data_IF_695295977502
#
_entry.id   IF_695295977502
#
_cell.length_a   1.000
_cell.length_b   1.000
_cell.length_c   1.000
_cell.angle_alpha   90.00
_cell.angle_beta   90.00
_cell.angle_gamma   90.00
#
_symmetry.space_group_name_H-M   'P 1'
#
loop_
_entity.id
_entity.type
_entity.pdbx_description
1 polymer ?
#
# COMPACT_ATOMS: atom_id res chain seq x y z
N UNK A 1 2.70 30.74 0.65
CA UNK A 1 1.61 30.22 1.30
C UNK A 1 0.93 28.89 0.89
N UNK A 2 0.11 29.06 -0.26
CA UNK A 2 -0.80 27.95 -1.13
C UNK A 2 -0.04 26.27 -1.08
N UNK A 3 1.20 26.19 -1.05
CA UNK A 3 1.76 24.73 -1.01
C UNK A 3 1.89 24.42 0.03
N UNK A 4 2.22 25.21 1.33
CA UNK A 4 2.12 24.85 2.84
C UNK A 4 0.77 24.31 3.66
N UNK A 5 -0.44 24.78 2.70
CA UNK A 5 -1.68 24.75 3.63
C UNK A 5 -1.83 23.64 2.51
N UNK A 6 -1.45 22.94 1.21
CA UNK A 6 -2.32 21.69 0.56
C UNK A 6 -1.23 20.84 1.38
N UNK A 7 0.25 21.28 1.42
CA UNK A 7 1.08 19.74 2.36
C UNK A 7 0.26 19.54 3.89
N UNK A 8 -0.38 20.38 4.37
CA UNK A 8 -1.30 20.12 5.94
C UNK A 8 -2.21 19.34 5.36
N UNK A 9 -2.84 19.94 4.66
CA UNK A 9 -4.43 19.21 4.52
C UNK A 9 -3.84 17.86 3.55
N UNK A 10 -3.12 17.37 2.82
CA UNK A 10 -3.00 16.22 2.56
C UNK A 10 -2.06 15.18 3.35
N UNK A 11 -1.29 15.66 4.42
CA UNK A 11 -0.77 15.07 5.56
C UNK A 11 -1.74 14.62 6.15
N UNK A 12 -2.87 15.37 6.60
CA UNK A 12 -4.02 15.33 7.45
C UNK A 12 -4.80 14.78 7.07
N UNK A 13 -5.05 14.19 5.77
CA UNK A 13 -5.59 13.15 4.92
C UNK A 13 -5.38 12.12 4.65
N UNK A 14 -4.17 11.97 4.83
CA UNK A 14 -2.95 10.58 4.82
C UNK A 14 -2.68 10.00 6.50
N UNK A 15 -2.71 10.61 7.62
CA UNK A 15 -3.11 10.18 9.08
C UNK A 15 -4.16 9.70 8.97
N UNK A 16 -5.05 10.91 8.56
CA UNK A 16 -6.98 10.05 8.88
C UNK A 16 -7.36 8.65 8.12
N UNK A 17 -6.56 8.42 7.17
CA UNK A 17 -6.65 6.98 6.29
C UNK A 17 -5.64 6.49 6.47
N UNK A 18 -4.69 6.31 7.44
CA UNK A 18 -3.77 5.04 8.43
C UNK A 18 -4.83 5.03 9.42
N UNK A 19 -5.39 5.75 9.86
CA UNK A 19 -5.74 5.10 11.63
C UNK A 19 -6.62 3.63 11.42
N UNK A 20 -7.76 4.26 10.92
CA UNK A 20 -8.47 2.71 10.19
C UNK A 20 -7.42 1.76 9.84
N UNK A 21 -6.74 1.79 9.09
CA UNK A 21 -5.62 0.74 8.18
C UNK A 21 -4.86 0.17 9.46
N UNK A 22 -4.54 0.82 11.27
CA UNK A 22 -4.33 0.33 12.01
C UNK A 22 -4.83 -0.24 12.87
N UNK A 23 -5.67 0.20 12.95
CA UNK A 23 -6.71 0.27 14.57
C UNK A 23 -8.30 -0.59 13.92
N UNK A 24 -8.90 -0.28 12.64
CA UNK A 24 -9.69 -0.84 12.23
C UNK A 24 -9.67 -1.86 11.19
N UNK A 25 -9.03 -2.87 11.45
CA UNK A 25 -8.91 -4.49 10.31
C UNK A 25 -10.34 -4.79 9.82
N UNK A 26 -11.12 -4.86 10.55
CA UNK A 26 -11.89 -5.59 10.71
C UNK A 26 -13.71 -5.01 9.92
N UNK A 27 -13.38 -3.65 9.55
CA UNK A 27 -14.48 -3.27 9.11
C UNK A 27 -14.03 -2.87 7.27
N UNK A 28 -15.10 -3.86 6.94
CA UNK A 28 -15.00 -4.38 5.71
C UNK A 28 -14.93 -2.42 4.86
N UNK A 29 -15.56 -2.10 5.03
CA UNK A 29 -15.43 -0.67 4.37
C UNK A 29 -14.24 0.24 4.34
N UNK A 30 -13.46 0.27 5.32
CA UNK A 30 -11.75 0.79 5.71
C UNK A 30 -10.88 0.15 4.84
N UNK A 31 -11.47 -1.59 4.81
CA UNK A 31 -10.18 -2.63 4.63
C UNK A 31 -10.32 -2.11 2.87
N UNK A 32 -11.47 -2.07 2.19
CA UNK A 32 -11.30 -2.36 0.93
C UNK A 32 -11.68 -1.18 0.06
N UNK A 33 -12.00 0.37 1.10
CA UNK A 33 -12.86 1.34 0.22
C UNK A 33 -11.19 2.21 0.22
N UNK A 34 -10.87 2.50 1.53
CA UNK A 34 -9.56 3.42 2.02
C UNK A 34 -8.02 3.04 1.18
N UNK A 35 -7.67 1.87 1.09
CA UNK A 35 -6.13 1.36 0.51
C UNK A 35 -6.65 1.30 -0.87
N UNK A 36 -8.26 2.04 -1.40
CA UNK A 36 -8.26 1.98 -3.01
C UNK A 36 -8.75 4.16 -3.45
N UNK A 37 -9.46 4.25 -2.45
CA UNK A 37 -10.01 5.51 -2.91
C UNK A 37 -9.07 6.41 -2.60
N UNK A 38 -7.77 6.57 -1.28
CA UNK A 38 -7.21 7.68 -1.05
C UNK A 38 -6.10 7.46 -1.84
N UNK A 39 -5.51 6.47 -2.59
CA UNK A 39 -4.06 6.30 -2.92
C UNK A 39 -5.03 6.75 -4.52
N UNK A 40 -6.01 6.56 -4.72
CA UNK A 40 -6.26 7.26 -6.41
C UNK A 40 -6.91 8.50 -6.14
N UNK A 41 -7.08 9.28 -5.09
CA UNK A 41 -7.45 10.89 -4.65
C UNK A 41 -5.58 11.12 -4.90
N UNK A 42 -4.69 10.70 -3.97
CA UNK A 42 -3.13 11.11 -3.89
C UNK A 42 -2.84 11.15 -5.13
N UNK A 43 -3.30 10.43 -6.16
CA UNK A 43 -2.48 9.91 -7.43
C UNK A 43 -2.87 11.17 -8.60
N UNK A 44 -4.59 11.38 -8.65
CA UNK A 44 -5.08 12.51 -8.72
C UNK A 44 -4.47 14.40 -8.64
N UNK A 45 -4.27 14.19 -7.63
CA UNK A 45 -3.70 15.15 -7.15
C UNK A 45 -2.40 14.93 -7.33
N UNK A 46 -1.24 14.21 -7.48
CA UNK A 46 -0.02 14.17 -8.09
C UNK A 46 0.34 14.82 -9.01
N UNK A 47 -1.01 13.98 -10.08
CA UNK A 47 -0.73 14.47 -11.77
C UNK A 47 -1.07 15.76 -11.61
N UNK A 48 -2.02 16.44 -11.38
CA UNK A 48 -1.95 17.93 -11.35
C UNK A 48 -0.95 18.52 -10.95
N UNK A 49 -0.67 18.43 -9.56
CA UNK A 49 0.83 19.29 -9.55
C UNK A 49 1.92 19.27 -10.11
N UNK A 50 2.13 17.90 -11.16
CA UNK A 50 3.20 17.62 -11.85
C UNK A 50 3.45 18.33 -13.07
N UNK A 51 1.84 18.34 -13.27
CA UNK A 51 1.61 19.17 -14.97
C UNK A 51 1.74 20.37 -14.79
N UNK A 52 1.59 20.94 -13.64
CA UNK A 52 1.12 22.46 -13.80
C UNK A 52 2.45 23.02 -13.17
N UNK A 53 3.60 22.16 -12.35
CA UNK A 53 4.68 22.65 -11.91
C UNK A 53 5.93 22.17 -12.60
N UNK A 54 5.89 20.58 -13.15
CA UNK A 54 7.35 20.40 -14.67
C UNK A 54 7.99 21.51 -15.55
N UNK A 55 6.71 22.22 -15.89
CA UNK A 55 6.94 23.03 -17.16
C UNK A 55 7.95 24.48 -16.66
N UNK A 56 7.70 24.61 -15.12
CA UNK A 56 8.88 25.45 -14.24
C UNK A 56 9.80 25.11 -14.00
N UNK A 57 9.78 23.87 -13.31
CA UNK A 57 10.69 23.64 -12.27
C UNK A 57 12.15 23.24 -13.16
N UNK A 58 13.22 23.92 -12.57
CA UNK A 58 14.39 23.58 -12.99
C UNK A 58 14.65 22.62 -12.76
N UNK A 59 16.27 21.83 -13.74
CA UNK A 59 16.43 20.47 -13.70
C UNK A 59 15.99 19.21 -14.32
N UNK A 60 15.62 18.59 -13.86
CA UNK A 60 15.50 16.84 -14.65
C UNK A 60 16.00 15.32 -13.96
N UNK A 61 15.31 14.52 -14.31
CA UNK A 61 15.45 13.08 -13.84
C UNK A 61 17.03 12.41 -14.52
N UNK A 62 17.85 13.15 -15.35
CA UNK A 62 18.93 12.55 -15.81
C UNK A 62 20.38 12.59 -14.92
N UNK A 63 20.63 13.51 -14.01
CA UNK A 63 21.16 13.50 -12.79
C UNK A 63 21.02 14.17 -11.32
N UNK A 64 21.76 13.32 -10.20
CA UNK A 64 21.21 13.90 -8.77
C UNK A 64 21.06 15.27 -8.63
N UNK A 65 22.31 16.02 -9.42
CA UNK A 65 22.13 17.48 -9.37
C UNK A 65 20.55 18.48 -10.10
N UNK A 66 20.77 17.47 -10.87
CA UNK A 66 18.85 17.49 -11.83
C UNK A 66 17.83 17.41 -11.21
N UNK A 67 17.52 16.47 -9.92
CA UNK A 67 16.82 16.15 -9.62
C UNK A 67 16.17 16.77 -8.36
N UNK A 68 18.15 17.38 -7.30
CA UNK A 68 17.80 18.79 -6.61
C UNK A 68 17.55 19.65 -7.37
N UNK A 69 17.62 20.02 -8.33
CA UNK A 69 17.15 21.32 -8.73
C UNK A 69 15.63 21.66 -8.91
N UNK A 70 15.41 19.90 -9.34
CA UNK A 70 13.99 19.73 -9.78
C UNK A 70 12.80 20.40 -8.31
N UNK A 71 13.23 20.13 -7.00
CA UNK A 71 12.84 19.71 -5.92
C UNK A 71 13.30 20.97 -5.49
N UNK A 72 14.23 22.05 -5.39
CA UNK A 72 14.31 23.41 -4.88
C UNK A 72 12.62 24.16 -5.32
N UNK A 73 11.72 23.22 -6.53
CA UNK A 73 10.63 23.99 -6.99
C UNK A 73 9.64 23.62 -5.25
N UNK A 74 8.79 24.73 -4.79
CA UNK A 74 7.82 24.01 -3.68
C UNK A 74 6.72 22.90 -4.35
N UNK A 75 6.49 22.93 -5.35
CA UNK A 75 5.13 23.00 -6.14
C UNK A 75 5.39 21.41 -6.87
N UNK A 76 6.82 21.18 -7.25
CA UNK A 76 7.34 19.88 -7.71
C UNK A 76 7.80 19.42 -6.64
N UNK A 77 8.25 19.73 -5.21
CA UNK A 77 8.47 19.23 -4.12
C UNK A 77 7.45 18.25 -3.76
N UNK A 78 6.35 19.23 -2.92
CA UNK A 78 4.52 18.93 -2.96
C UNK A 78 4.40 17.58 -3.99
N UNK A 79 4.36 17.61 -5.11
CA UNK A 79 4.01 16.52 -5.88
C UNK A 79 4.74 15.03 -5.61
N UNK A 80 6.08 15.36 -5.40
CA UNK A 80 6.74 14.07 -4.87
C UNK A 80 6.82 13.48 -3.66
N UNK A 81 6.43 14.85 -3.07
CA UNK A 81 5.51 14.12 -1.09
C UNK A 81 4.10 13.33 -1.66
N UNK A 82 3.15 14.03 -2.58
CA UNK A 82 2.22 13.53 -2.70
C UNK A 82 2.24 11.98 -3.42
N UNK A 83 3.14 11.81 -4.31
CA UNK A 83 3.35 10.41 -4.70
C UNK A 83 3.47 9.69 -3.39
N UNK A 84 4.79 10.14 -2.88
CA UNK A 84 5.10 9.13 -1.92
C UNK A 84 4.19 8.69 -0.45
N UNK A 85 3.07 9.59 -0.37
CA UNK A 85 1.72 9.53 0.65
C UNK A 85 0.79 8.25 -0.17
N UNK A 86 0.76 8.45 -1.68
CA UNK A 86 -0.08 7.48 -2.39
C UNK A 86 0.49 6.03 -2.31
N UNK A 87 1.88 5.73 -2.48
CA UNK A 87 2.56 4.69 -2.71
C UNK A 87 2.45 3.86 -1.25
N UNK A 88 2.87 4.80 -0.31
CA UNK A 88 2.93 4.29 1.17
C UNK A 88 1.73 3.71 1.69
N UNK A 89 0.54 4.67 1.18
CA UNK A 89 -0.82 4.41 1.82
C UNK A 89 -1.42 2.80 0.74
N UNK A 90 -1.18 2.97 -0.59
CA UNK A 90 -1.47 1.83 -1.56
C UNK A 90 -0.63 0.14 -0.81
N UNK A 91 0.68 0.82 -0.43
CA UNK A 91 1.03 -0.33 0.23
C UNK A 91 0.49 -0.91 1.36
N UNK A 92 0.28 -0.12 2.64
CA UNK A 92 -0.26 -0.76 3.65
C UNK A 92 -1.70 -1.34 3.56
N UNK A 93 -2.27 -0.66 2.66
CA UNK A 93 -3.44 -1.15 2.38
C UNK A 93 -3.48 -2.52 1.66
N UNK A 94 -2.36 -2.96 1.13
CA UNK A 94 -2.06 -4.29 0.36
C UNK A 94 -1.36 -4.90 1.43
N UNK A 95 -1.15 -4.09 2.29
CA UNK A 95 -0.43 -6.23 3.39
C UNK A 95 -0.86 -5.46 4.20
N UNK A 96 -2.51 -5.23 4.95
CA UNK A 96 -3.56 -5.31 5.30
C UNK A 96 -4.07 -6.65 4.87
N UNK A 97 -4.71 -6.33 3.47
CA UNK A 97 -5.21 -7.62 2.36
C UNK A 97 -4.36 -8.71 2.24
N UNK A 98 -2.95 -8.56 1.70
CA UNK A 98 -2.38 -10.27 1.69
C UNK A 98 -2.25 -10.59 3.19
N UNK A 99 -2.33 -9.89 4.59
CA UNK A 99 -2.20 -10.99 5.45
C UNK A 99 -3.56 -11.58 6.15
N UNK A 100 -4.73 -10.70 5.64
CA UNK A 100 -6.13 -11.42 6.01
C UNK A 100 -6.25 -12.61 5.35
N UNK A 101 -5.47 -12.49 3.72
CA UNK A 101 -6.36 -13.90 2.59
C UNK A 101 -4.77 -15.07 3.23
N UNK A 102 -3.86 -14.79 4.26
CA UNK A 102 -3.11 -15.60 4.45
C UNK A 102 -3.36 -15.81 6.10
N UNK A 103 -4.68 -15.57 6.69
CA UNK A 103 -4.53 -15.39 7.73
C UNK A 103 -4.02 -15.21 9.11
N UNK A 104 -3.01 -14.04 8.80
CA UNK A 104 -1.84 -13.92 9.38
C UNK A 104 -2.43 -12.66 10.46
N UNK A 105 -2.36 -12.63 12.10
CA UNK A 105 -3.24 -11.79 12.63
C UNK A 105 -2.33 -10.34 12.35
N UNK A 106 -3.52 -9.47 12.60
CA UNK A 106 -3.56 -7.92 12.68
C UNK A 106 -2.55 -7.39 13.20
N UNK A 107 -2.52 -7.84 14.41
CA UNK A 107 -1.36 -7.41 15.42
C UNK A 107 0.14 -7.60 14.90
N UNK A 108 0.40 -8.74 14.51
CA UNK A 108 1.53 -9.18 13.77
C UNK A 108 1.98 -8.16 12.52
N UNK A 109 0.95 -7.55 12.18
CA UNK A 109 1.38 -6.73 11.28
C UNK A 109 1.71 -5.14 11.19
N UNK A 110 0.74 -4.89 12.11
CA UNK A 110 0.66 -3.24 13.17
C UNK A 110 2.48 -2.75 13.25
N UNK A 111 3.43 -3.49 13.91
CA UNK A 111 5.12 -2.80 13.13
C UNK A 111 5.68 -2.38 11.84
N UNK A 112 5.10 -3.44 10.93
CA UNK A 112 5.30 -3.47 9.34
C UNK A 112 4.57 -1.97 9.11
N UNK A 113 2.90 -1.98 8.81
CA UNK A 113 2.58 -0.63 9.03
C UNK A 113 2.82 0.43 9.12
N UNK A 114 3.27 0.88 10.90
CA UNK A 114 3.74 1.68 11.17
C UNK A 114 4.83 2.33 10.41
N UNK A 115 6.20 0.89 10.04
CA UNK A 115 7.18 1.21 9.53
C UNK A 115 6.91 1.62 7.79
N UNK A 116 5.52 1.17 7.37
CA UNK A 116 5.60 1.70 6.27
C UNK A 116 5.18 3.08 5.77
N UNK A 117 4.33 3.83 6.77
CA UNK A 117 3.62 4.82 6.88
C UNK A 117 5.09 5.66 7.23
N UNK A 118 6.00 5.61 7.88
CA UNK A 118 7.27 6.33 8.28
C UNK A 118 8.22 6.44 7.16
N UNK A 119 8.96 4.63 6.25
CA UNK A 119 9.70 4.31 5.77
C UNK A 119 9.22 4.26 4.77
N UNK A 120 8.32 3.93 4.06
CA UNK A 120 7.68 3.23 3.33
C UNK A 120 8.37 1.95 2.78
N UNK A 121 9.69 1.50 1.79
CA UNK A 121 10.15 0.23 1.53
C UNK A 121 10.72 -0.43 2.96
N UNK A 122 10.97 0.13 4.17
CA UNK A 122 11.57 -0.64 4.82
C UNK A 122 10.34 -1.67 5.73
N UNK A 123 9.00 -0.85 6.00
CA UNK A 123 7.90 -1.19 6.19
C UNK A 123 7.36 -2.34 5.40
N UNK A 124 7.61 -2.78 4.10
CA UNK A 124 7.27 -3.60 3.24
C UNK A 124 8.11 -4.90 3.83
N UNK A 125 9.48 -4.94 3.67
CA UNK A 125 10.13 -5.82 4.22
C UNK A 125 10.48 -5.87 4.99
N UNK A 126 9.85 -5.58 6.48
CA UNK A 126 9.39 -5.91 7.67
C UNK A 126 8.20 -6.99 7.23
N UNK A 127 6.94 -6.28 6.52
CA UNK A 127 5.79 -7.14 6.37
C UNK A 127 5.84 -8.21 5.50
N UNK A 128 6.83 -8.61 4.67
CA UNK A 128 7.51 -9.45 4.05
C UNK A 128 8.59 -10.53 4.98
N UNK A 129 8.87 -9.66 5.82
CA UNK A 129 10.04 -11.00 6.69
C UNK A 129 8.93 -11.64 7.47
N UNK A 130 7.65 -10.55 8.14
CA UNK A 130 6.98 -11.22 9.25
C UNK A 130 5.75 -12.48 8.34
N UNK A 131 5.73 -12.28 7.44
CA UNK A 131 4.51 -12.85 6.25
C UNK A 131 5.29 -14.23 6.05
N UNK A 132 7.30 -14.54 5.75
CA UNK A 132 7.88 -15.59 5.54
C UNK A 132 7.82 -16.47 7.32
N UNK A 133 8.06 -15.73 7.80
CA UNK A 133 8.15 -16.43 9.11
C UNK A 133 6.83 -17.53 9.57
N UNK A 134 5.54 -16.39 9.75
CA UNK A 134 4.61 -16.79 9.53
C UNK A 134 4.01 -18.08 8.53
N UNK A 135 4.53 -18.06 7.52
CA UNK A 135 4.00 -19.13 7.05
C UNK A 135 5.17 -20.82 6.94
N UNK A 136 6.61 -20.30 7.45
CA UNK A 136 7.53 -21.53 8.06
C UNK A 136 6.89 -21.79 8.74
N UNK A 137 6.19 -21.73 10.14
CA UNK A 137 5.54 -21.42 11.36
C UNK A 137 4.72 -22.68 11.21
N UNK A 138 3.77 -22.44 10.48
CA UNK A 138 2.55 -23.01 10.09
C UNK A 138 2.96 -24.11 8.87
N UNK A 139 3.73 -24.51 8.37
CA UNK A 139 4.05 -25.84 7.85
C UNK A 139 5.17 -26.75 8.95
N UNK A 140 5.92 -26.44 9.69
CA UNK A 140 6.94 -27.00 10.92
C UNK A 140 5.30 -27.51 12.29
N UNK A 141 4.28 -26.87 12.18
CA UNK A 141 2.92 -26.94 12.97
C UNK A 141 2.30 -27.89 12.39
N UNK A 142 2.47 -28.38 10.69
CA UNK A 142 1.90 -29.43 10.33
C UNK A 142 0.49 -29.10 10.12
N UNK A 143 0.29 -27.84 9.86
CA UNK A 143 -0.88 -27.08 9.40
C UNK A 143 -0.64 -26.84 7.64
N UNK A 144 -0.67 -27.71 6.65
CA UNK A 144 -0.92 -27.56 5.46
C UNK A 144 -2.15 -27.00 5.11
N UNK A 145 -2.05 -25.88 4.16
CA UNK A 145 -3.80 -26.00 3.75
C UNK A 145 -4.17 -26.90 3.33
N UNK A 146 -5.35 -27.11 3.24
CA UNK A 146 -6.44 -28.65 2.36
C UNK A 146 -5.67 -28.67 1.10
N UNK A 147 -5.80 -29.78 0.73
CA UNK A 147 -5.32 -30.08 -0.67
C UNK A 147 -6.36 -29.49 -1.56
N UNK A 148 -6.19 -28.70 -2.74
CA UNK A 148 -7.14 -28.00 -2.88
C UNK A 148 -8.30 -29.06 -3.81
N UNK A 149 -9.62 -28.86 -3.67
CA UNK A 149 -10.54 -29.64 -4.32
C UNK A 149 -10.51 -29.95 -5.87
N UNK A 150 -9.28 -30.82 -6.40
CA UNK A 150 -9.22 -31.44 -7.62
C UNK A 150 -10.64 -32.04 -8.02
N UNK A 151 -11.47 -31.24 -8.74
CA UNK A 151 -12.79 -31.76 -8.90
C UNK A 151 -12.51 -33.06 -9.89
N UNK A 152 -12.36 -34.44 -9.47
CA UNK A 152 -12.90 -34.93 -9.96
C UNK A 152 -14.34 -35.86 -9.95
N UNK A 153 -14.82 -35.45 -10.24
CA UNK A 153 -16.89 -36.13 -10.53
C UNK A 153 -16.72 -35.83 -11.68
N UNK A 154 -16.34 -36.90 -12.90
CA UNK A 154 -16.77 -36.99 -14.18
C UNK A 154 -18.10 -37.76 -14.08
N UNK A 155 -19.16 -37.70 -14.50
CA UNK A 155 -20.32 -38.36 -14.77
C UNK A 155 -19.90 -39.79 -15.08
N UNK A 156 -20.44 -40.81 -14.42
CA UNK A 156 -20.18 -41.97 -14.82
C UNK A 156 -21.65 -42.64 -15.96
N UNK A 157 -21.16 -42.76 -16.99
CA UNK A 157 -22.32 -42.80 -18.35
C UNK A 157 -23.04 -44.14 -17.37
N UNK A 158 -24.64 -43.97 -17.65
CA UNK A 158 -25.38 -45.29 -17.60
C UNK A 158 -25.00 -46.57 -18.72
N UNK A 159 -24.33 -47.37 -18.74
CA UNK A 159 -24.63 -48.40 -19.76
C UNK A 159 -25.80 -49.27 -19.51
N UNK A 160 -26.85 -48.58 -20.94
CA UNK A 160 -27.96 -49.54 -21.23
C UNK A 160 -27.33 -50.71 -21.89
N UNK A 161 -28.55 -51.61 -21.26
CA UNK A 161 -29.33 -53.15 -21.92
C UNK A 161 -30.55 -52.98 -21.43
#
# INVERSE_FOLDING_TARGET
>A
MAPVLLFSILNLMAGAAWVPLVFLPRVRWTARVVPIAMPLLFAVVYVALIAASLPWAGGGFSSLAGVRALFDNPWALLAGWTHYLAFVLFIGGWEVRDAERRGIPHLRIVPALVLTFLFGPAGWLLYLATRWFCARNAKDAGLSPPPGRTGSGGPSSPSLR
#
